data_IF_535154971195
#
_entry.id   IF_535154971195
#
_cell.length_a   1.000
_cell.length_b   1.000
_cell.length_c   1.000
_cell.angle_alpha   90.00
_cell.angle_beta   90.00
_cell.angle_gamma   90.00
#
_symmetry.space_group_name_H-M   'P 1'
#
loop_
_entity.id
_entity.type
_entity.pdbx_description
1 polymer ?
#
# COMPACT_ATOMS: atom_id res chain seq x y z
N UNK A 1 -10.85 10.48 -19.96
CA UNK A 1 -9.76 10.57 -20.46
C UNK A 1 -9.28 10.23 -21.89
N UNK A 2 -9.19 10.73 -22.53
CA UNK A 2 -8.94 10.26 -23.74
C UNK A 2 -7.79 9.96 -24.27
N UNK A 3 -6.68 8.84 -24.11
CA UNK A 3 -5.37 8.56 -24.30
C UNK A 3 -5.14 8.88 -25.63
N UNK A 4 -3.67 9.90 -25.70
CA UNK A 4 -3.23 10.03 -26.71
C UNK A 4 -2.27 9.75 -27.21
N UNK A 5 -1.92 9.10 -28.88
CA UNK A 5 -0.83 8.96 -29.45
C UNK A 5 0.57 9.26 -28.63
N UNK A 6 0.27 10.23 -28.75
CA UNK A 6 1.54 11.12 -27.92
C UNK A 6 1.16 11.86 -26.74
N UNK A 7 1.80 11.23 -25.41
CA UNK A 7 1.60 11.26 -24.18
C UNK A 7 1.74 13.30 -24.18
N UNK A 8 0.62 13.13 -23.24
CA UNK A 8 0.29 14.47 -22.41
C UNK A 8 1.48 14.38 -20.86
N UNK A 9 2.49 15.34 -20.39
CA UNK A 9 3.24 15.31 -19.10
C UNK A 9 2.14 14.51 -18.33
N UNK A 10 1.55 14.70 -18.03
CA UNK A 10 0.44 14.01 -17.10
C UNK A 10 -0.17 12.49 -17.31
N UNK A 11 0.16 12.27 -18.58
CA UNK A 11 -0.19 11.13 -19.07
C UNK A 11 1.10 9.77 -19.07
N UNK A 12 2.03 10.70 -19.24
CA UNK A 12 3.43 10.01 -19.11
C UNK A 12 3.91 9.56 -17.62
N UNK A 13 3.31 10.76 -16.74
CA UNK A 13 3.76 10.64 -15.18
C UNK A 13 3.13 9.13 -14.75
N UNK A 14 1.43 8.97 -15.55
CA UNK A 14 0.97 8.00 -14.89
C UNK A 14 1.42 6.45 -15.55
N UNK A 15 2.06 6.98 -16.70
CA UNK A 15 2.42 5.78 -17.66
C UNK A 15 3.44 4.85 -17.14
N UNK A 16 4.33 5.74 -16.61
CA UNK A 16 5.54 6.20 -15.41
C UNK A 16 5.09 4.93 -14.39
N UNK A 17 4.14 5.42 -13.75
CA UNK A 17 3.66 4.61 -12.35
C UNK A 17 3.31 3.44 -12.50
N UNK A 18 1.88 2.97 -13.90
CA UNK A 18 1.90 2.16 -13.98
C UNK A 18 3.06 1.16 -14.55
N UNK A 19 3.94 1.50 -15.08
CA UNK A 19 5.08 0.81 -15.67
C UNK A 19 5.97 0.02 -14.47
N UNK A 20 6.10 1.17 -13.46
CA UNK A 20 6.85 0.65 -12.32
C UNK A 20 6.65 -0.32 -11.36
N UNK A 21 4.85 0.09 -11.43
CA UNK A 21 4.20 -1.64 -10.45
C UNK A 21 4.20 -2.63 -11.57
N UNK A 22 3.84 -2.43 -12.47
CA UNK A 22 3.88 -3.72 -13.23
C UNK A 22 4.93 -4.57 -13.61
N UNK A 23 6.05 -3.52 -13.43
CA UNK A 23 7.54 -4.26 -13.88
C UNK A 23 8.23 -5.26 -12.55
N UNK A 24 7.47 -4.92 -11.30
CA UNK A 24 7.46 -4.98 -9.98
C UNK A 24 6.61 -6.62 -10.09
N UNK A 25 4.86 -6.50 -10.33
CA UNK A 25 4.31 -7.54 -11.14
C UNK A 25 5.37 -8.48 -11.63
N UNK A 26 5.50 -8.39 -12.58
CA UNK A 26 6.54 -8.98 -14.11
C UNK A 26 7.68 -9.49 -13.36
N UNK A 27 8.69 -9.29 -12.23
CA UNK A 27 9.82 -9.33 -11.44
C UNK A 27 9.17 -10.89 -10.55
N UNK A 28 8.21 -10.61 -9.43
CA UNK A 28 7.84 -11.48 -8.53
C UNK A 28 7.11 -12.57 -9.36
N UNK A 29 6.12 -12.25 -10.21
CA UNK A 29 5.25 -13.61 -10.72
C UNK A 29 5.36 -13.59 -12.26
N UNK A 30 6.64 -14.01 -13.28
CA UNK A 30 6.66 -13.89 -14.52
C UNK A 30 5.47 -14.43 -15.32
N UNK A 31 4.66 -15.44 -14.85
CA UNK A 31 3.81 -16.37 -15.36
C UNK A 31 2.15 -16.29 -14.66
N UNK A 32 2.08 -15.54 -13.77
CA UNK A 32 0.55 -14.73 -14.10
C UNK A 32 0.37 -13.48 -12.97
N UNK A 33 0.72 -12.68 -14.02
CA UNK A 33 0.56 -11.40 -13.53
C UNK A 33 -0.06 -10.18 -13.64
N UNK A 34 -1.12 -10.49 -14.70
CA UNK A 34 -2.20 -9.78 -15.17
C UNK A 34 -3.21 -9.39 -14.45
N UNK A 35 -3.67 -9.20 -13.18
CA UNK A 35 -4.32 -9.34 -12.30
C UNK A 35 -3.43 -8.38 -11.28
N UNK A 36 -2.31 -8.70 -11.23
CA UNK A 36 -1.42 -8.46 -10.01
C UNK A 36 -1.01 -6.96 -10.09
N UNK A 37 -0.36 -6.78 -11.30
CA UNK A 37 0.09 -5.33 -12.07
C UNK A 37 -1.42 -4.39 -11.24
N UNK A 38 -2.45 -4.78 -12.00
CA UNK A 38 -3.45 -3.86 -11.41
C UNK A 38 -3.59 -3.84 -10.38
N UNK A 39 -3.55 -4.47 -9.48
CA UNK A 39 -3.80 -4.52 -7.88
C UNK A 39 -3.03 -3.81 -7.46
N UNK A 40 -1.95 -4.19 -7.58
CA UNK A 40 -0.27 -3.56 -6.64
C UNK A 40 -0.54 -2.13 -6.71
N UNK A 41 -0.47 -1.61 -8.44
CA UNK A 41 -0.87 -0.15 -8.49
C UNK A 41 -1.96 0.46 -7.78
N UNK A 42 -3.42 -0.31 -7.67
CA UNK A 42 -4.16 0.66 -7.33
C UNK A 42 -4.02 0.51 -5.65
N UNK A 43 -3.70 -0.29 -5.09
CA UNK A 43 -3.18 -0.42 -3.65
C UNK A 43 -2.19 0.36 -3.12
N UNK A 44 -1.17 0.52 -4.06
CA UNK A 44 -0.24 1.49 -3.50
C UNK A 44 -0.46 2.81 -3.99
N UNK A 45 -1.31 3.25 -5.06
CA UNK A 45 -2.15 4.70 -5.29
C UNK A 45 -3.16 4.89 -3.75
N UNK A 46 -3.89 4.03 -3.66
CA UNK A 46 -4.67 4.64 -2.53
C UNK A 46 -3.63 5.10 -1.02
N UNK A 47 -2.77 3.70 -0.57
CA UNK A 47 -2.15 4.24 0.49
C UNK A 47 -1.44 5.57 -0.04
N UNK A 48 -1.26 5.68 -0.66
CA UNK A 48 -0.55 6.95 -1.30
C UNK A 48 -1.29 8.19 -0.88
N UNK A 49 -2.26 8.08 -2.21
CA UNK A 49 -2.75 9.54 -2.04
C UNK A 49 -3.99 9.51 -0.95
N UNK A 50 -4.20 8.20 0.09
CA UNK A 50 -4.96 8.44 1.15
C UNK A 50 -4.34 8.88 2.40
N UNK A 51 -2.87 8.67 2.42
CA UNK A 51 -1.90 9.14 2.97
C UNK A 51 -1.78 10.82 2.80
N UNK A 52 -1.66 10.85 1.54
CA UNK A 52 -1.57 12.45 1.28
C UNK A 52 -2.77 13.23 1.70
N UNK A 53 -3.82 12.98 1.66
CA UNK A 53 -4.95 13.28 2.66
C UNK A 53 -4.96 14.03 3.44
N UNK A 54 -4.06 13.40 4.15
CA UNK A 54 -3.84 13.15 6.08
C UNK A 54 -3.12 14.85 6.01
N UNK A 55 -2.02 15.08 5.26
CA UNK A 55 -1.24 16.09 4.61
C UNK A 55 -1.98 17.29 4.29
N UNK A 56 -2.82 16.82 3.50
CA UNK A 56 -3.89 18.32 3.31
C UNK A 56 -4.65 18.87 4.08
N UNK A 57 -4.84 17.81 5.58
CA UNK A 57 -5.76 18.33 6.33
C UNK A 57 -6.48 19.26 6.15
N UNK A 58 -7.86 18.32 5.09
CA UNK A 58 -8.85 18.67 4.69
C UNK A 58 -9.55 18.89 5.72
N UNK A 59 -10.75 19.69 6.15
CA UNK A 59 -12.07 19.86 6.92
C UNK A 59 -13.43 19.61 6.49
N UNK A 60 -13.88 18.85 7.05
CA UNK A 60 -15.17 18.98 6.55
C UNK A 60 -16.56 19.67 7.36
N UNK A 61 -17.08 21.00 7.31
CA UNK A 61 -18.26 21.38 7.73
C UNK A 61 -19.52 20.72 8.40
N UNK A 62 -19.65 20.24 9.62
CA UNK A 62 -20.53 19.45 9.84
C UNK A 62 -21.81 20.42 9.67
N UNK A 63 -23.41 19.84 9.50
CA UNK A 63 -24.74 20.49 9.57
C UNK A 63 -24.64 21.65 10.98
N UNK A 64 -23.96 21.14 11.86
CA UNK A 64 -24.00 21.61 13.27
C UNK A 64 -23.02 22.73 13.53
N UNK A 65 -22.50 23.32 12.02
CA UNK A 65 -21.34 24.57 12.30
C UNK A 65 -19.88 24.03 12.98
N UNK A 66 -19.50 22.78 13.48
CA UNK A 66 -18.25 22.17 13.60
C UNK A 66 -17.47 21.79 12.84
N UNK A 67 -16.09 22.24 12.77
CA UNK A 67 -15.37 21.43 11.66
C UNK A 67 -14.70 20.21 12.18
N UNK A 68 -14.34 19.18 11.26
CA UNK A 68 -14.34 17.82 11.57
C UNK A 68 -13.05 18.04 10.53
N UNK A 69 -11.80 17.40 11.02
CA UNK A 69 -10.92 16.57 10.27
C UNK A 69 -11.25 15.70 9.76
N UNK A 70 -10.33 15.45 8.34
CA UNK A 70 -10.90 13.80 7.67
C UNK A 70 -9.93 13.69 7.64
N UNK A 71 -9.70 12.68 8.51
CA UNK A 71 -8.76 11.51 8.65
C UNK A 71 -8.25 10.60 7.66
N UNK A 72 -7.13 10.33 7.46
CA UNK A 72 -6.52 9.36 6.21
C UNK A 72 -7.44 7.97 6.47
N UNK A 73 -7.65 7.71 5.29
CA UNK A 73 -8.73 6.31 5.42
C UNK A 73 -8.56 5.15 6.07
N UNK A 74 -7.04 5.27 6.50
CA UNK A 74 -6.07 4.16 6.58
C UNK A 74 -5.31 4.53 8.38
N UNK A 75 -5.71 5.51 8.89
CA UNK A 75 -5.77 5.90 10.14
C UNK A 75 -6.77 5.34 10.72
N UNK A 76 -7.58 4.38 10.22
CA UNK A 76 -9.01 3.35 11.03
C UNK A 76 -8.21 2.41 10.68
N UNK A 77 -8.15 1.58 12.03
CA UNK A 77 -7.49 -0.03 12.20
C UNK A 77 -8.72 -0.59 10.97
N UNK A 78 -10.02 -0.42 11.40
CA UNK A 78 -10.56 -1.39 10.14
C UNK A 78 -10.37 -1.09 8.75
N UNK A 79 -9.84 0.21 7.98
CA UNK A 79 -9.32 0.41 7.29
C UNK A 79 -8.03 -0.80 6.71
N UNK A 80 -7.12 -0.13 7.96
CA UNK A 80 -5.69 -0.70 7.86
C UNK A 80 -6.20 -2.61 7.35
N UNK A 81 -6.85 -2.97 8.72
CA UNK A 81 -7.09 -4.59 8.30
C UNK A 81 -7.89 -5.21 7.24
N UNK A 82 -8.43 -4.71 6.80
CA UNK A 82 -9.56 -4.58 5.36
C UNK A 82 -8.68 -4.68 4.32
N UNK A 83 -7.89 -3.76 4.20
CA UNK A 83 -6.58 -3.43 3.20
C UNK A 83 -5.50 -4.70 3.64
N UNK A 84 -5.18 -4.94 4.89
CA UNK A 84 -4.18 -6.29 5.12
C UNK A 84 -4.70 -7.57 4.53
N UNK A 85 -6.13 -7.81 5.15
CA UNK A 85 -6.98 -8.69 4.51
C UNK A 85 -7.37 -8.85 2.87
N UNK A 86 -7.69 -7.66 2.37
CA UNK A 86 -7.55 -7.96 0.92
C UNK A 86 -6.73 -8.27 0.38
N UNK A 87 -5.02 -7.89 0.62
CA UNK A 87 -4.05 -8.14 0.07
C UNK A 87 -3.62 -9.87 0.14
N UNK A 88 -4.25 -10.10 1.70
CA UNK A 88 -3.94 -11.38 1.99
C UNK A 88 -5.18 -12.26 0.50
N UNK A 89 -6.32 -12.29 0.46
CA UNK A 89 -7.21 -13.11 -0.29
C UNK A 89 -6.41 -12.61 -2.09
N UNK A 90 -6.13 -11.74 -2.40
CA UNK A 90 -4.79 -11.52 -3.73
C UNK A 90 -4.07 -12.61 -3.29
N UNK A 91 -3.09 -12.71 -3.12
CA UNK A 91 -2.39 -13.73 -2.92
C UNK A 91 -2.94 -15.46 -2.44
N UNK A 92 -3.87 -15.37 -1.57
CA UNK A 92 -4.72 -16.78 -1.51
C UNK A 92 -4.97 -17.00 -3.03
N UNK A 93 -5.62 -16.29 -3.96
CA UNK A 93 -5.78 -16.50 -5.26
C UNK A 93 -5.42 -16.85 -6.17
N UNK A 94 -4.14 -16.65 -5.91
CA UNK A 94 -2.72 -16.34 -6.68
C UNK A 94 -2.14 -18.34 -6.61
N UNK A 95 -2.38 -18.55 -5.21
CA UNK A 95 -2.13 -19.90 -4.26
C UNK A 95 -3.53 -21.08 -5.08
N UNK A 96 -4.04 -20.31 -5.44
CA UNK A 96 -5.43 -21.23 -5.55
C UNK A 96 -5.51 -21.49 -7.76
N UNK A 97 -4.95 -20.50 -7.72
CA UNK A 97 -4.65 -20.62 -9.42
C UNK A 97 -3.26 -21.38 -9.57
N UNK A 98 -2.28 -21.00 -9.00
CA UNK A 98 -0.88 -21.63 -9.25
C UNK A 98 -1.09 -23.20 -9.00
N UNK A 99 -1.54 -23.68 -7.40
CA UNK A 99 -0.90 -24.79 -7.11
C UNK A 99 -2.28 -25.51 -6.34
N UNK A 100 -3.56 -25.06 -6.80
CA UNK A 100 -4.92 -25.63 -6.09
C UNK A 100 -4.60 -25.71 -5.06
N UNK A 101 -5.52 -26.81 -4.40
CA UNK A 101 -5.77 -27.33 -2.61
C UNK A 101 -4.62 -27.32 -2.21
N UNK A 102 -3.09 -27.46 -2.94
CA UNK A 102 -1.61 -26.99 -2.23
C UNK A 102 -1.51 -25.95 -1.74
N UNK A 103 -1.76 -24.49 -2.83
CA UNK A 103 -1.26 -23.54 -2.67
C UNK A 103 -2.01 -22.91 -1.78
N UNK A 104 -3.42 -23.64 -1.16
CA UNK A 104 -4.26 -22.65 -0.05
C UNK A 104 -3.55 -23.31 1.12
N UNK A 105 -2.89 -24.58 1.51
CA UNK A 105 -2.43 -24.86 2.09
C UNK A 105 -0.63 -24.39 2.71
N UNK A 106 -0.16 -23.54 1.46
CA UNK A 106 1.08 -22.99 1.86
C UNK A 106 0.72 -21.83 1.61
N UNK A 107 -0.19 -20.75 1.29
CA UNK A 107 -1.03 -19.39 2.06
C UNK A 107 -1.54 -19.36 2.92
N UNK A 108 -1.51 -20.63 3.90
CA UNK A 108 -2.62 -21.08 5.29
C UNK A 108 -1.51 -20.41 6.26
N UNK A 109 -0.35 -20.90 5.90
CA UNK A 109 1.48 -21.07 6.63
C UNK A 109 1.63 -19.76 6.69
N UNK A 110 1.32 -18.53 6.14
CA UNK A 110 1.63 -17.23 6.20
C UNK A 110 0.53 -16.09 6.35
N UNK A 111 -0.32 -17.27 7.35
CA UNK A 111 -1.26 -16.52 7.83
C UNK A 111 -1.14 -15.27 8.43
N UNK A 112 0.01 -15.15 9.18
CA UNK A 112 0.29 -13.86 10.03
C UNK A 112 1.06 -12.95 9.06
N UNK A 113 0.64 -13.10 7.70
CA UNK A 113 0.96 -11.69 7.03
C UNK A 113 -0.14 -10.92 6.88
N UNK A 114 -1.61 -10.98 6.81
CA UNK A 114 -2.24 -9.75 6.82
C UNK A 114 -2.08 -9.14 8.61
N UNK A 115 -2.32 -9.55 9.19
CA UNK A 115 -1.95 -9.13 10.75
C UNK A 115 -0.80 -8.18 10.67
N UNK A 116 0.48 -9.26 10.11
CA UNK A 116 1.79 -7.90 9.71
C UNK A 116 1.69 -6.51 9.11
N UNK A 117 0.75 -6.95 7.67
CA UNK A 117 0.73 -6.03 7.01
C UNK A 117 -0.46 -4.95 7.89
N UNK A 118 -1.88 -4.99 8.28
CA UNK A 118 -2.65 -4.21 9.10
C UNK A 118 -1.86 -3.67 10.45
N UNK A 119 -1.09 -4.25 11.25
CA UNK A 119 -0.47 -3.45 11.96
C UNK A 119 0.63 -2.50 11.50
N UNK A 120 1.10 -2.67 10.61
CA UNK A 120 2.41 -1.92 10.30
C UNK A 120 1.61 -0.75 9.06
N UNK A 121 0.57 -0.85 8.56
CA UNK A 121 -0.10 0.66 8.23
C UNK A 121 -0.54 1.34 9.42
N UNK A 122 -1.50 1.08 10.11
CA UNK A 122 -1.58 1.64 11.70
C UNK A 122 -0.82 2.03 12.48
N UNK A 123 0.47 1.19 12.48
CA UNK A 123 1.67 1.75 13.56
C UNK A 123 2.24 2.88 12.58
N UNK A 124 2.44 2.97 11.49
CA UNK A 124 3.11 4.05 11.18
C UNK A 124 1.89 5.18 10.79
N UNK A 125 0.85 5.54 10.51
CA UNK A 125 -0.11 6.43 10.36
C UNK A 125 0.11 7.24 12.23
N UNK A 126 -0.16 6.34 13.00
CA UNK A 126 0.00 6.35 14.61
C UNK A 126 0.73 7.10 14.88
N UNK A 127 2.32 6.49 14.71
CA UNK A 127 3.88 7.18 14.99
C UNK A 127 3.71 8.56 14.87
N UNK A 128 2.84 8.62 13.01
CA UNK A 128 3.25 10.21 12.52
C UNK A 128 2.18 10.94 13.40
N UNK A 129 0.77 10.47 13.55
CA UNK A 129 -0.15 11.68 14.52
C UNK A 129 0.80 11.50 15.62
N UNK A 130 1.23 10.90 16.65
CA UNK A 130 2.13 11.36 18.04
C UNK A 130 2.98 11.57 17.55
N UNK A 131 3.72 11.74 16.70
CA UNK A 131 5.07 13.04 16.52
C UNK A 131 4.73 14.29 16.37
N UNK A 132 3.41 14.27 15.10
CA UNK A 132 3.03 15.52 14.85
C UNK A 132 2.39 16.73 16.50
N UNK A 133 2.12 15.76 16.80
CA UNK A 133 1.16 16.50 18.16
C UNK A 133 2.03 16.40 19.38
N UNK A 134 3.01 15.48 19.50
CA UNK A 134 4.59 16.15 20.17
C UNK A 134 4.96 17.92 19.87
N UNK A 135 5.51 17.45 18.58
CA UNK A 135 5.53 18.86 18.34
C UNK A 135 4.54 19.91 18.08
N UNK A 136 3.62 19.91 18.63
CA UNK A 136 2.57 21.11 18.63
C UNK A 136 2.80 21.33 20.22
N UNK A 137 3.04 20.37 21.37
CA UNK A 137 2.89 20.21 23.08
C UNK A 137 4.17 21.62 22.97
N UNK A 138 5.68 21.46 21.92
CA UNK A 138 6.46 22.78 22.42
C UNK A 138 5.92 23.54 21.40
N UNK A 139 5.20 24.92 22.40
CA UNK A 139 5.00 26.06 21.79
C UNK A 139 6.14 26.28 21.15
N UNK A 140 7.06 26.88 21.79
CA UNK A 140 8.38 27.70 20.88
C UNK A 140 9.10 26.91 19.87
N UNK A 141 8.75 25.99 19.22
CA UNK A 141 8.54 25.05 18.17
C UNK A 141 7.21 24.92 16.71
N UNK A 142 6.89 25.55 17.37
CA UNK A 142 4.91 25.66 16.66
C UNK A 142 5.00 26.02 15.36
N UNK A 143 6.09 27.06 15.10
CA UNK A 143 5.79 28.00 13.91
C UNK A 143 6.05 27.37 12.09
N UNK A 144 7.41 26.63 12.42
CA UNK A 144 8.08 26.13 11.41
C UNK A 144 7.86 24.41 10.77
N UNK A 145 8.55 24.28 12.55
CA UNK A 145 8.82 22.67 12.61
C UNK A 145 8.02 21.83 12.68
N UNK A 146 6.99 22.23 12.58
CA UNK A 146 5.44 21.03 12.59
C UNK A 146 4.93 20.97 11.16
N UNK A 147 5.18 22.26 10.37
CA UNK A 147 4.93 22.11 9.24
C UNK A 147 6.35 20.85 8.39
N UNK A 148 7.23 21.06 8.69
CA UNK A 148 8.27 20.93 7.83
C UNK A 148 8.36 19.00 8.54
N UNK A 149 8.17 19.04 9.55
CA UNK A 149 8.37 17.60 10.03
C UNK A 149 6.61 17.01 9.38
N UNK A 150 5.59 17.44 9.54
CA UNK A 150 4.45 17.00 9.18
C UNK A 150 4.92 16.50 7.54
N UNK A 151 5.17 17.65 6.74
CA UNK A 151 5.65 17.02 5.50
C UNK A 151 6.67 15.87 5.21
N UNK A 152 7.48 16.32 5.83
CA UNK A 152 8.32 15.24 5.39
C UNK A 152 8.33 13.81 6.39
N UNK A 153 7.41 13.70 7.47
CA UNK A 153 6.95 11.98 7.92
C UNK A 153 6.31 11.69 6.94
N UNK A 154 5.08 12.41 6.43
CA UNK A 154 4.31 12.24 6.15
C UNK A 154 4.33 11.70 4.54
N UNK A 155 4.99 12.29 3.95
CA UNK A 155 5.22 12.02 2.26
C UNK A 155 6.59 10.72 2.54
N UNK A 156 7.39 10.70 3.54
CA UNK A 156 8.05 9.60 3.85
C UNK A 156 7.52 8.06 3.70
N UNK A 157 6.57 8.42 4.63
CA UNK A 157 5.67 7.28 5.29
C UNK A 157 4.60 7.07 3.97
N UNK A 158 4.14 7.29 3.71
CA UNK A 158 3.52 7.41 1.95
C UNK A 158 3.76 6.48 1.08
N UNK A 159 5.80 6.82 0.55
CA UNK A 159 6.27 6.41 -0.05
C UNK A 159 6.77 5.12 0.38
N UNK A 160 6.95 5.11 1.75
CA UNK A 160 7.75 3.93 2.10
C UNK A 160 6.65 2.43 2.38
N UNK A 161 5.47 3.01 2.77
CA UNK A 161 4.25 2.07 2.86
C UNK A 161 3.67 1.71 1.67
N UNK A 162 3.74 2.76 0.51
CA UNK A 162 3.05 2.09 -0.58
C UNK A 162 3.92 1.10 -1.32
N UNK A 163 5.40 1.30 -1.29
CA UNK A 163 5.94 0.36 -1.78
C UNK A 163 6.51 -0.90 -1.05
N UNK A 164 6.44 -0.78 0.40
CA UNK A 164 6.41 -2.49 1.01
C UNK A 164 5.30 -2.63 1.02
N UNK A 165 3.93 -2.48 1.62
CA UNK A 165 2.67 -3.12 0.80
C UNK A 165 2.99 -3.64 -0.15
N UNK A 166 2.55 -3.03 -1.45
CA UNK A 166 3.12 -3.53 -2.93
C UNK A 166 4.25 -4.64 -3.12
N UNK A 167 5.30 -4.22 -2.64
CA UNK A 167 6.08 -5.75 -2.68
C UNK A 167 6.02 -6.75 -2.29
N UNK A 168 5.80 -6.65 -0.47
CA UNK A 168 5.25 -7.42 -0.28
C UNK A 168 4.63 -8.10 -0.78
N UNK A 169 3.61 -7.86 -1.33
CA UNK A 169 2.16 -8.27 -1.92
C UNK A 169 2.61 -9.41 -3.29
N UNK A 170 3.85 -8.55 -3.89
CA UNK A 170 3.75 -8.96 -5.14
C UNK A 170 4.68 -10.42 -5.14
N UNK A 171 5.49 -10.23 -4.08
CA UNK A 171 6.29 -11.52 -3.51
C UNK A 171 5.72 -12.39 -2.95
N UNK A 172 5.05 -12.02 -2.10
CA UNK A 172 4.25 -13.65 -1.74
C UNK A 172 3.02 -14.27 -2.43
N UNK A 173 2.33 -13.22 -2.91
CA UNK A 173 1.81 -13.74 -4.90
C UNK A 173 3.07 -14.61 -5.55
N UNK A 174 3.83 -14.22 -6.25
CA UNK A 174 5.14 -14.88 -6.93
C UNK A 174 5.46 -16.41 -6.28
N UNK A 175 5.70 -16.05 -4.76
CA UNK A 175 6.08 -17.48 -3.84
C UNK A 175 5.07 -18.73 -3.73
N UNK A 176 3.51 -18.02 -3.60
CA UNK A 176 2.97 -19.05 -3.62
C UNK A 176 2.24 -19.55 -5.10
N UNK A 177 2.06 -18.91 -5.95
CA UNK A 177 1.66 -18.68 -7.57
C UNK A 177 2.06 -19.41 -8.53
N UNK A 178 3.94 -19.93 -7.77
CA UNK A 178 5.31 -20.66 -8.83
C UNK A 178 4.91 -22.38 -8.65
N UNK A 179 5.00 -23.15 -8.92
CA UNK A 179 5.13 -24.32 -8.72
C UNK A 179 6.78 -24.87 -8.48
N UNK A 180 6.77 -25.18 -7.30
CA UNK A 180 8.13 -25.50 -7.02
C UNK A 180 8.43 -26.98 -8.12
N UNK A 181 9.86 -25.63 -8.98
CA UNK A 181 10.75 -26.72 -9.86
C UNK A 181 10.62 -28.18 -9.16
N UNK A 182 10.64 -29.24 -9.70
CA UNK A 182 10.70 -30.43 -9.30
C UNK A 182 12.54 -30.68 -9.29
N UNK A 183 12.86 -30.78 -8.33
CA UNK A 183 14.36 -31.08 -8.09
C UNK A 183 14.96 -31.32 -9.23
N UNK A 184 15.26 -31.57 -10.12
CA UNK A 184 15.96 -31.97 -11.51
C UNK A 184 17.41 -32.49 -10.80
N UNK A 185 17.60 -33.59 -10.73
CA UNK A 185 18.05 -34.95 -10.16
C UNK A 185 19.82 -34.10 -10.53
N UNK A 186 20.34 -34.17 -9.12
CA UNK A 186 21.41 -34.46 -8.87
C UNK A 186 22.38 -35.77 -8.93
N UNK A 187 22.68 -35.78 -10.68
CA UNK A 187 22.89 -37.42 -10.69
C UNK A 187 24.35 -37.68 -10.46
#
# INVERSE_FOLDING_TARGET
PKFKLVPGRFQLLLEQAVSLFDGMAKTSSPQRNGFLGAYIFGAGAYIFVGTLFELLGLQAVTTTGRSVTLPAPLSDVNGAIALGCLSYLVILSGGIAGNGLKGVGSTLKEFSLPISMSFRLFGALLSGLLVTELVYYYVQLSYVLPVLVGVLFTLLHALIQAYVLTMLTALFYGEVSEHPEPASGRA
#
